data_IF_755467960875
#
_entry.id   IF_755467960875
#
_cell.length_a   1.000
_cell.length_b   1.000
_cell.length_c   1.000
_cell.angle_alpha   90.00
_cell.angle_beta   90.00
_cell.angle_gamma   90.00
#
_symmetry.space_group_name_H-M   'P 1'
#
loop_
_entity.id
_entity.type
_entity.pdbx_description
1 polymer ?
#
# COMPACT_ATOMS: atom_id res chain seq x y z
N UNK A 1 2.74 9.22 20.13
CA UNK A 1 3.79 9.98 19.60
C UNK A 1 3.19 10.71 18.19
N UNK A 2 3.85 12.15 17.94
CA UNK A 2 3.38 12.28 17.07
C UNK A 2 3.10 12.02 15.86
N UNK A 3 2.50 11.94 15.19
CA UNK A 3 1.92 11.68 13.69
C UNK A 3 3.29 12.55 13.01
N UNK A 4 4.28 12.57 12.34
CA UNK A 4 5.40 13.16 11.92
C UNK A 4 4.49 13.62 10.35
N UNK A 5 3.99 14.82 10.10
CA UNK A 5 3.31 15.10 9.05
C UNK A 5 3.94 15.32 7.81
N UNK A 6 5.41 14.93 8.02
CA UNK A 6 6.37 15.07 6.96
C UNK A 6 6.02 13.66 6.66
N UNK A 7 6.29 12.69 7.15
CA UNK A 7 6.15 11.17 6.76
C UNK A 7 5.15 10.78 5.13
N UNK A 8 5.75 9.99 4.67
CA UNK A 8 5.37 9.48 3.25
C UNK A 8 4.13 9.00 3.76
N UNK A 9 3.30 8.67 3.56
CA UNK A 9 1.77 7.86 3.96
C UNK A 9 2.66 6.15 3.70
N UNK A 10 3.42 5.82 3.06
CA UNK A 10 4.24 4.70 2.70
C UNK A 10 4.97 4.55 4.28
N UNK A 11 5.55 5.68 4.44
CA UNK A 11 6.45 5.44 5.58
C UNK A 11 5.57 5.05 7.03
N UNK A 12 4.53 5.77 7.06
CA UNK A 12 3.27 5.57 7.97
C UNK A 12 2.69 4.26 7.76
N UNK A 13 2.65 3.83 7.00
CA UNK A 13 1.74 2.27 6.82
C UNK A 13 2.47 1.21 7.57
N UNK A 14 3.79 1.57 7.14
CA UNK A 14 5.48 0.66 7.27
C UNK A 14 5.44 0.57 8.93
N UNK A 15 4.88 1.72 9.24
CA UNK A 15 5.61 2.40 10.74
C UNK A 15 4.21 1.75 11.72
N UNK A 16 3.03 1.80 11.33
CA UNK A 16 1.80 1.15 11.87
C UNK A 16 1.81 -0.82 11.83
N UNK A 17 2.19 -0.89 10.20
CA UNK A 17 2.51 -2.24 10.50
C UNK A 17 3.36 -3.15 10.91
N UNK A 18 4.51 -2.43 11.23
CA UNK A 18 5.69 -2.56 12.16
C UNK A 18 5.18 -2.97 13.85
N UNK A 19 3.95 -2.12 14.14
CA UNK A 19 3.66 -2.12 15.56
C UNK A 19 2.60 -2.64 15.61
N UNK A 20 1.77 -3.62 14.77
CA UNK A 20 0.81 -4.67 14.58
C UNK A 20 1.42 -5.63 14.59
N UNK A 21 3.16 -5.71 14.25
CA UNK A 21 3.75 -7.19 13.78
C UNK A 21 4.11 -7.03 15.57
N UNK A 22 4.65 -6.17 16.32
CA UNK A 22 4.74 -6.73 17.67
C UNK A 22 3.82 -6.65 18.62
N UNK A 23 2.99 -5.74 18.46
CA UNK A 23 1.64 -6.14 19.63
C UNK A 23 0.49 -7.31 18.94
N UNK A 24 0.91 -7.85 17.91
CA UNK A 24 0.05 -9.06 17.17
C UNK A 24 0.91 -9.92 16.68
N UNK A 25 1.41 -11.51 17.54
CA UNK A 25 2.41 -12.11 16.51
C UNK A 25 1.37 -12.95 15.68
N UNK A 26 0.31 -13.74 16.00
CA UNK A 26 -0.32 -13.80 14.94
C UNK A 26 -0.93 -13.29 13.52
N UNK A 27 -0.72 -11.84 13.88
CA UNK A 27 -0.68 -10.85 12.34
C UNK A 27 0.54 -10.57 11.72
N UNK A 28 1.79 -11.00 13.07
CA UNK A 28 3.24 -10.66 12.18
C UNK A 28 3.74 -10.96 10.55
N UNK A 29 3.07 -11.74 10.13
CA UNK A 29 3.26 -12.07 8.94
C UNK A 29 2.51 -11.47 7.80
N UNK A 30 1.36 -10.98 7.66
CA UNK A 30 0.43 -10.00 7.38
C UNK A 30 1.26 -8.86 7.15
N UNK A 31 1.94 -7.95 8.12
CA UNK A 31 2.05 -7.24 8.58
C UNK A 31 3.81 -6.87 7.79
N UNK A 32 4.31 -7.64 7.93
CA UNK A 32 5.63 -7.59 7.43
C UNK A 32 5.15 -7.69 5.82
N UNK A 33 4.15 -8.12 5.10
CA UNK A 33 4.14 -8.26 3.45
C UNK A 33 3.40 -7.04 3.20
N UNK A 34 2.89 -6.14 4.04
CA UNK A 34 2.43 -4.80 4.22
C UNK A 34 3.74 -3.66 4.09
N UNK A 35 4.84 -4.45 5.36
CA UNK A 35 5.69 -3.59 5.08
C UNK A 35 6.90 -4.01 3.68
N UNK A 36 6.99 -5.15 3.39
CA UNK A 36 7.41 -5.03 1.81
C UNK A 36 6.89 -4.74 1.04
N UNK A 37 5.45 -4.50 0.70
CA UNK A 37 4.81 -3.81 -0.24
C UNK A 37 5.25 -2.24 -0.29
N UNK A 38 5.29 -2.04 0.64
CA UNK A 38 4.75 -0.47 1.00
C UNK A 38 6.26 0.01 0.55
N UNK A 39 7.72 -0.52 0.45
CA UNK A 39 8.58 -0.46 0.29
C UNK A 39 9.38 -0.48 -0.80
N UNK A 40 9.11 -1.84 -1.82
CA UNK A 40 8.27 -2.04 -3.47
C UNK A 40 8.04 -0.79 -3.67
N UNK A 41 6.82 0.08 -3.45
CA UNK A 41 6.13 1.12 -3.72
C UNK A 41 6.88 2.13 -3.92
N UNK A 42 7.46 2.33 -2.74
CA UNK A 42 8.35 3.45 -2.35
C UNK A 42 9.49 3.20 -3.62
N UNK A 43 10.47 2.42 -3.60
CA UNK A 43 11.24 2.24 -4.78
C UNK A 43 11.03 2.20 -5.98
N UNK A 44 9.78 1.58 -6.37
CA UNK A 44 9.41 1.33 -8.15
C UNK A 44 8.76 2.41 -8.13
N UNK A 45 8.08 3.19 -7.51
CA UNK A 45 7.15 4.33 -7.89
C UNK A 45 6.24 4.05 -8.96
N UNK A 46 5.97 2.95 -9.22
CA UNK A 46 5.04 2.65 -10.15
C UNK A 46 4.08 3.47 -10.70
N UNK A 47 3.96 3.36 -12.14
CA UNK A 47 3.13 4.26 -13.25
C UNK A 47 2.07 4.12 -12.66
N UNK A 48 1.38 5.15 -12.93
CA UNK A 48 -0.21 5.08 -13.00
C UNK A 48 -0.59 3.62 -13.86
N UNK A 49 -0.30 3.34 -14.64
CA UNK A 49 -0.61 2.29 -15.85
C UNK A 49 -0.32 0.91 -14.98
N UNK A 50 1.38 1.02 -14.48
CA UNK A 50 1.42 -0.36 -13.97
C UNK A 50 0.64 -0.59 -13.24
N UNK A 51 0.60 0.81 -11.72
CA UNK A 51 -0.59 0.46 -10.59
C UNK A 51 -1.80 0.04 -10.55
N UNK A 52 -2.15 0.25 -11.68
CA UNK A 52 -3.66 -0.12 -12.64
C UNK A 52 -3.52 -1.62 -12.88
N UNK A 53 -2.53 -2.23 -14.04
CA UNK A 53 -2.65 -3.59 -14.08
C UNK A 53 -2.28 -4.26 -13.13
N UNK A 54 -1.42 -3.92 -12.22
CA UNK A 54 -1.11 -4.97 -11.04
C UNK A 54 -2.25 -5.25 -10.09
N UNK A 55 -3.26 -4.11 -10.11
CA UNK A 55 -4.80 -4.08 -9.07
C UNK A 55 -5.53 -5.18 -10.46
N UNK A 56 -5.27 -4.72 -11.31
CA UNK A 56 -6.00 -5.72 -11.87
C UNK A 56 -5.64 -7.18 -12.19
N UNK A 57 -4.39 -7.14 -12.12
CA UNK A 57 -3.56 -8.93 -12.33
C UNK A 57 -4.23 -9.84 -10.99
N UNK A 58 -3.96 -8.76 -9.74
CA UNK A 58 -4.36 -9.59 -8.08
C UNK A 58 -5.66 -9.22 -7.86
N UNK A 59 -6.39 -8.39 -8.40
CA UNK A 59 -8.07 -8.88 -7.68
C UNK A 59 -8.94 -8.85 -8.39
N UNK A 60 -9.01 -9.36 -10.04
CA UNK A 60 -9.67 -9.86 -11.06
C UNK A 60 -10.10 -10.61 -10.38
N UNK A 61 -11.90 -11.13 -10.55
CA UNK A 61 -12.65 -12.32 -9.73
C UNK A 61 -12.64 -12.18 -8.31
N UNK A 62 -12.13 -11.41 -7.98
CA UNK A 62 -12.37 -10.88 -6.34
C UNK A 62 -13.05 -9.74 -5.47
N UNK A 63 -12.58 -8.67 -6.44
CA UNK A 63 -13.54 -7.60 -6.19
C UNK A 63 -13.80 -6.52 -7.70
N UNK A 64 -15.48 -6.48 -7.54
CA UNK A 64 -16.45 -5.99 -8.70
C UNK A 64 -15.17 -4.56 -9.10
N UNK A 65 -15.68 -4.46 -10.40
CA UNK A 65 -15.18 -3.38 -11.27
C UNK A 65 -14.97 -2.21 -10.46
N UNK A 66 -16.17 -1.50 -10.09
CA UNK A 66 -16.64 -0.59 -8.96
C UNK A 66 -15.47 -0.52 -8.14
N UNK A 67 -15.08 -1.09 -7.62
CA UNK A 67 -14.19 -1.31 -5.86
C UNK A 67 -13.17 -1.91 -6.81
N UNK A 68 -12.43 -2.19 -7.33
CA UNK A 68 -11.51 -2.40 -7.88
C UNK A 68 -10.78 -0.92 -8.85
N UNK A 69 -11.41 -0.16 -9.15
CA UNK A 69 -11.71 1.38 -9.92
C UNK A 69 -11.25 2.54 -8.44
N UNK A 70 -12.18 1.94 -7.39
CA UNK A 70 -11.91 2.73 -6.31
C UNK A 70 -10.54 2.80 -5.31
N UNK A 71 -9.98 1.48 -5.21
CA UNK A 71 -8.75 0.78 -4.80
C UNK A 71 -7.52 1.46 -5.87
N UNK A 72 -7.82 1.59 -6.98
CA UNK A 72 -6.85 2.04 -7.86
C UNK A 72 -6.35 3.64 -7.62
N UNK A 73 -7.41 4.33 -7.64
CA UNK A 73 -7.91 5.81 -7.19
C UNK A 73 -7.27 6.30 -5.76
N UNK A 74 -7.57 5.75 -4.79
CA UNK A 74 -7.29 5.88 -3.43
C UNK A 74 -5.41 5.36 -3.15
N UNK A 75 -5.03 4.16 -4.10
CA UNK A 75 -3.69 3.53 -4.10
C UNK A 75 -2.74 5.08 -4.90
N UNK A 76 -3.11 5.50 -5.89
CA UNK A 76 -3.38 6.53 -6.43
C UNK A 76 -3.31 7.93 -5.92
N UNK A 77 -4.04 8.25 -4.65
CA UNK A 77 -3.42 9.36 -4.15
C UNK A 77 -2.55 9.34 -3.06
N UNK A 78 -1.79 7.86 -2.62
CA UNK A 78 -1.25 7.67 -1.51
C UNK A 78 0.16 7.83 -2.41
N UNK A 79 0.72 7.61 -3.42
CA UNK A 79 1.88 6.76 -4.02
C UNK A 79 2.68 8.14 -4.64
N UNK A 80 1.46 9.29 -4.91
CA UNK A 80 2.30 10.64 -5.54
C UNK A 80 3.00 10.45 -6.69
N UNK A 81 2.70 9.81 -7.66
CA UNK A 81 3.54 9.40 -8.93
C UNK A 81 4.26 10.68 -9.77
N UNK A 82 5.43 10.33 -10.10
CA UNK A 82 5.71 11.08 -10.81
C UNK A 82 5.27 11.20 -12.34
N UNK A 83 5.18 12.65 -12.87
CA UNK A 83 4.11 12.54 -14.24
C UNK A 83 5.21 12.41 -15.15
#
# INVERSE_FOLDING_TARGET
MPDNPEASPLDSIAALARQIADECPSCANRASEIIMWASEIRERRPSREELAALVDATCKGYLPDDQRELLIKGLRAFVRFAE
#
